data_IF_515545914360
#
_entry.id   IF_515545914360
#
_cell.length_a   1.000
_cell.length_b   1.000
_cell.length_c   1.000
_cell.angle_alpha   90.00
_cell.angle_beta   90.00
_cell.angle_gamma   90.00
#
_symmetry.space_group_name_H-M   'P 1'
#
loop_
_entity.id
_entity.type
_entity.pdbx_description
1 polymer ?
#
# COMPACT_ATOMS: atom_id res chain seq x y z
N UNK A 1 59.84 40.28 -19.60
CA UNK A 1 59.64 39.51 -19.44
C UNK A 1 57.84 38.81 -19.02
N UNK A 2 56.92 38.44 -19.66
CA UNK A 2 55.73 38.32 -19.51
C UNK A 2 55.61 37.27 -17.82
N UNK A 3 54.86 37.68 -16.87
CA UNK A 3 53.70 37.06 -15.90
C UNK A 3 52.92 36.92 -16.67
N UNK A 4 52.67 35.22 -16.11
CA UNK A 4 51.23 34.20 -16.91
C UNK A 4 50.65 34.10 -15.39
N UNK A 5 49.65 34.74 -15.48
CA UNK A 5 48.48 34.72 -14.07
C UNK A 5 48.04 33.71 -14.72
N UNK A 6 48.09 32.38 -13.67
CA UNK A 6 46.69 30.86 -14.02
C UNK A 6 46.09 31.13 -13.33
N UNK A 7 44.29 32.08 -14.00
CA UNK A 7 43.29 32.16 -13.75
C UNK A 7 43.31 31.02 -13.37
N UNK A 8 42.94 30.03 -12.06
CA UNK A 8 41.89 29.14 -11.60
C UNK A 8 40.48 29.28 -12.26
N UNK A 9 39.87 28.94 -13.06
CA UNK A 9 38.21 28.26 -12.71
C UNK A 9 37.76 27.49 -12.49
N UNK A 10 37.47 27.54 -11.21
CA UNK A 10 36.74 26.78 -9.98
C UNK A 10 35.35 26.37 -10.94
N UNK A 11 35.41 25.57 -11.63
CA UNK A 11 34.00 25.32 -11.99
C UNK A 11 33.15 24.40 -11.15
N UNK A 12 32.26 24.86 -10.34
CA UNK A 12 30.84 24.63 -9.52
C UNK A 12 30.39 23.50 -10.32
N UNK A 13 30.40 22.11 -10.38
CA UNK A 13 29.60 21.12 -10.70
C UNK A 13 28.44 21.26 -9.64
N UNK A 14 27.59 21.42 -9.61
CA UNK A 14 26.20 21.53 -8.96
C UNK A 14 25.56 20.62 -9.38
N UNK A 15 25.95 19.38 -8.42
CA UNK A 15 24.88 18.11 -8.65
C UNK A 15 23.70 18.33 -8.14
N UNK A 16 22.56 17.91 -8.75
CA UNK A 16 21.05 18.51 -8.88
C UNK A 16 21.07 16.79 -7.77
N UNK A 17 20.94 16.46 -6.70
CA UNK A 17 20.78 15.29 -6.25
C UNK A 17 18.93 15.52 -6.34
N UNK A 18 18.54 14.36 -6.87
CA UNK A 18 17.18 14.28 -6.74
C UNK A 18 17.06 13.46 -5.15
N UNK A 19 16.37 14.11 -4.88
CA UNK A 19 15.61 14.04 -3.13
C UNK A 19 14.69 12.98 -3.55
N UNK A 20 14.44 11.69 -3.16
CA UNK A 20 13.15 10.80 -3.43
C UNK A 20 12.41 10.75 -2.08
N UNK A 21 11.14 11.30 -2.61
CA UNK A 21 10.25 11.44 -1.26
C UNK A 21 10.26 10.02 -0.25
N UNK A 22 10.43 9.94 0.67
CA UNK A 22 10.39 8.48 1.21
C UNK A 22 8.78 8.38 1.69
N UNK A 23 8.50 7.05 1.68
CA UNK A 23 7.18 6.49 1.64
C UNK A 23 6.10 7.16 2.57
N UNK A 24 6.80 7.67 3.80
CA UNK A 24 5.52 8.00 4.36
C UNK A 24 5.13 9.61 3.85
N UNK A 25 6.33 10.36 3.26
CA UNK A 25 5.48 11.71 2.09
C UNK A 25 5.02 11.42 1.41
N UNK A 26 5.06 10.59 0.55
CA UNK A 26 4.27 9.50 -0.60
C UNK A 26 2.72 9.41 -0.35
N UNK A 27 2.62 8.89 0.99
CA UNK A 27 1.53 8.32 1.58
C UNK A 27 1.02 9.25 2.77
N UNK A 28 0.95 10.38 2.60
CA UNK A 28 0.83 11.17 3.84
C UNK A 28 -0.59 11.54 4.14
N UNK A 29 -1.79 11.09 3.50
CA UNK A 29 -2.92 11.11 3.07
C UNK A 29 -3.34 9.85 4.05
N UNK A 30 -2.82 9.13 4.31
CA UNK A 30 -2.76 8.10 5.19
C UNK A 30 -2.20 8.15 6.42
N UNK A 31 -1.03 9.01 6.69
CA UNK A 31 -0.62 9.34 7.81
C UNK A 31 -1.13 10.44 8.76
N UNK A 32 -2.23 10.65 8.56
CA UNK A 32 -2.83 11.47 9.41
C UNK A 32 -3.08 11.73 10.80
N UNK A 33 -2.78 10.72 11.20
CA UNK A 33 -2.71 10.29 12.60
C UNK A 33 -1.30 9.61 13.03
N UNK A 34 -0.82 9.87 12.24
CA UNK A 34 0.85 9.11 12.23
C UNK A 34 1.08 7.28 12.01
N UNK A 35 2.11 6.77 11.76
CA UNK A 35 2.13 5.71 11.86
C UNK A 35 1.99 4.75 12.87
N UNK A 36 1.35 3.84 12.56
CA UNK A 36 1.38 2.32 13.75
C UNK A 36 2.88 2.17 14.01
N UNK A 37 3.70 1.90 13.73
CA UNK A 37 5.03 1.31 13.86
C UNK A 37 5.87 1.78 12.67
N UNK A 38 7.09 1.78 12.68
CA UNK A 38 8.41 1.30 11.64
C UNK A 38 8.92 0.22 11.73
N UNK A 39 7.97 -1.04 12.29
CA UNK A 39 8.84 -2.27 11.81
C UNK A 39 8.26 -2.70 10.76
N UNK A 40 9.32 -3.25 9.90
CA UNK A 40 8.91 -3.80 8.67
C UNK A 40 8.83 -2.75 7.09
N UNK A 41 8.97 -3.48 6.43
CA UNK A 41 9.13 -2.36 5.53
C UNK A 41 8.03 -1.35 4.80
N UNK A 42 8.13 -0.61 4.71
CA UNK A 42 6.77 0.96 4.57
C UNK A 42 6.79 0.91 2.93
N UNK A 43 5.54 0.54 2.43
CA UNK A 43 4.90 0.67 1.24
C UNK A 43 4.04 1.77 0.90
N UNK A 44 4.48 2.45 0.00
CA UNK A 44 3.03 3.39 -0.44
C UNK A 44 2.30 2.82 -1.54
N UNK A 45 0.59 2.90 -1.08
CA UNK A 45 0.09 2.35 -2.39
C UNK A 45 -1.44 3.60 -2.78
N UNK A 46 -1.76 3.53 -4.19
CA UNK A 46 -2.12 4.82 -4.33
C UNK A 46 -3.85 4.59 -3.46
N UNK A 47 -4.19 3.77 -2.91
CA UNK A 47 -5.33 3.79 -2.34
C UNK A 47 -5.37 3.32 -0.27
N UNK A 48 -3.96 2.76 -0.18
CA UNK A 48 -4.13 2.61 1.59
C UNK A 48 -2.15 2.48 1.57
N UNK A 49 -1.64 2.76 2.72
CA UNK A 49 -0.48 2.80 3.42
C UNK A 49 -0.13 1.51 4.09
N UNK A 50 0.59 0.80 4.35
CA UNK A 50 1.14 -0.42 4.98
C UNK A 50 2.84 -0.43 5.05
N UNK A 51 3.00 -1.19 6.14
CA UNK A 51 4.42 -1.79 6.57
C UNK A 51 3.81 -3.60 6.52
N UNK A 52 4.86 -4.03 6.02
CA UNK A 52 5.42 -5.87 5.78
C UNK A 52 5.61 -6.07 6.36
N UNK A 53 5.87 -7.08 6.84
CA UNK A 53 7.34 -8.45 7.55
C UNK A 53 7.40 -8.88 6.74
N UNK A 54 8.99 -9.56 6.38
CA UNK A 54 9.40 -9.66 5.23
C UNK A 54 9.79 -11.29 5.67
N UNK A 55 9.83 -11.72 7.34
CA UNK A 55 9.86 -12.84 7.56
C UNK A 55 8.69 -13.70 7.74
N UNK A 56 7.66 -12.79 8.17
CA UNK A 56 6.16 -13.78 8.03
C UNK A 56 5.35 -13.40 6.81
N UNK A 57 6.25 -12.52 5.68
CA UNK A 57 5.29 -12.45 4.47
C UNK A 57 4.07 -11.91 4.05
N UNK A 58 3.77 -11.25 5.48
CA UNK A 58 1.96 -10.19 5.57
C UNK A 58 2.63 -8.80 5.72
N UNK A 59 1.64 -8.20 5.92
CA UNK A 59 0.98 -6.75 6.18
C UNK A 59 1.22 -6.84 8.15
N UNK A 60 2.00 -6.03 9.04
CA UNK A 60 2.09 -5.74 10.30
C UNK A 60 0.55 -5.30 10.38
N UNK A 61 0.66 -3.39 9.33
CA UNK A 61 -0.56 -2.87 9.91
C UNK A 61 -0.90 -2.37 8.27
N UNK A 62 -2.15 -2.00 8.21
CA UNK A 62 -2.76 -1.33 6.57
C UNK A 62 -3.69 -0.56 7.48
N UNK A 63 -3.41 0.87 6.62
CA UNK A 63 -4.12 2.18 6.95
C UNK A 63 -4.46 2.52 5.89
N UNK A 64 -5.83 2.65 5.37
CA UNK A 64 -6.99 3.24 4.42
C UNK A 64 -7.19 4.16 5.16
N UNK A 65 -7.89 5.52 3.67
CA UNK A 65 -8.54 6.64 4.01
C UNK A 65 -9.67 6.54 3.17
N UNK A 66 -10.84 6.06 3.70
CA UNK A 66 -12.29 5.75 3.20
C UNK A 66 -13.05 7.47 3.17
N UNK A 67 -13.41 7.64 2.19
CA UNK A 67 -14.26 9.12 2.18
C UNK A 67 -15.44 9.10 0.48
N UNK A 68 -16.79 9.10 1.22
CA UNK A 68 -18.10 9.17 0.46
C UNK A 68 -17.77 9.31 -1.11
N UNK A 69 -16.23 10.58 -1.18
CA UNK A 69 -15.74 10.75 -2.79
C UNK A 69 -15.27 9.35 -3.77
N UNK A 70 -14.89 8.40 -2.77
CA UNK A 70 -14.20 7.09 -2.80
C UNK A 70 -15.15 6.22 -3.20
N UNK A 71 -16.49 6.34 -2.32
CA UNK A 71 -17.55 5.22 -2.58
C UNK A 71 -18.17 4.37 -4.41
N UNK A 72 -17.98 5.69 -5.08
CA UNK A 72 -18.11 5.43 -6.53
C UNK A 72 -17.39 4.36 -6.98
N UNK A 73 -18.28 3.12 -7.59
CA UNK A 73 -17.93 1.54 -7.84
C UNK A 73 -17.73 1.93 -9.67
N UNK A 74 -16.64 2.56 -9.76
CA UNK A 74 -16.44 3.32 -11.17
C UNK A 74 -15.57 1.42 -11.68
N UNK A 75 -14.81 1.27 -11.29
CA UNK A 75 -14.40 0.12 -11.60
C UNK A 75 -14.28 -1.50 -10.61
N UNK A 76 -14.51 -2.16 -11.86
CA UNK A 76 -15.05 -3.46 -11.38
C UNK A 76 -13.76 -4.31 -10.63
N UNK A 77 -13.83 -5.12 -9.64
CA UNK A 77 -12.95 -6.01 -9.06
C UNK A 77 -11.91 -7.04 -10.20
N UNK A 78 -10.78 -6.93 -10.15
CA UNK A 78 -9.82 -7.59 -11.08
C UNK A 78 -9.42 -8.62 -11.11
N UNK A 79 -9.76 -9.30 -9.56
CA UNK A 79 -8.89 -10.51 -9.17
C UNK A 79 -7.86 -11.02 -9.70
N UNK A 80 -6.39 -9.60 -9.96
CA UNK A 80 -5.71 -10.06 -10.25
C UNK A 80 -4.17 -9.94 -9.16
N UNK A 81 -4.31 -11.18 -8.30
CA UNK A 81 -3.57 -11.64 -7.33
C UNK A 81 -1.87 -11.79 -8.15
N UNK A 82 -1.28 -10.97 -6.97
CA UNK A 82 0.12 -11.02 -7.59
C UNK A 82 1.33 -10.67 -6.63
N UNK A 83 2.29 -11.32 -6.77
CA UNK A 83 3.58 -10.83 -5.62
C UNK A 83 3.70 -9.33 -5.68
N UNK A 84 4.35 -8.56 -4.46
CA UNK A 84 4.40 -6.97 -4.59
C UNK A 84 5.50 -6.44 -5.00
N UNK A 85 6.18 -6.57 -6.55
CA UNK A 85 7.04 -5.71 -7.09
C UNK A 85 7.98 -4.69 -6.05
N UNK A 86 7.41 -4.03 -5.17
CA UNK A 86 7.92 -2.97 -4.50
C UNK A 86 8.84 -3.90 -3.20
N UNK A 87 8.48 -5.35 -3.02
CA UNK A 87 9.28 -6.32 -1.89
C UNK A 87 10.35 -6.94 -3.16
N UNK A 88 11.34 -7.31 -1.87
CA UNK A 88 12.76 -8.47 -2.68
C UNK A 88 11.92 -9.69 -2.02
N UNK A 89 12.46 -10.81 -3.23
CA UNK A 89 12.16 -11.92 -3.72
C UNK A 89 12.55 -13.01 -2.69
N UNK A 90 11.73 -13.82 -1.81
CA UNK A 90 12.05 -14.22 -0.72
C UNK A 90 11.55 -13.45 0.79
N UNK A 91 11.46 -12.33 0.36
CA UNK A 91 10.64 -11.33 1.78
C UNK A 91 9.51 -11.65 1.67
N UNK A 92 8.61 -11.74 0.45
CA UNK A 92 7.27 -11.24 -0.19
C UNK A 92 6.87 -12.90 -0.09
N UNK A 93 5.28 -12.83 -0.44
CA UNK A 93 4.52 -13.95 -0.39
C UNK A 93 4.23 -13.85 -1.74
N UNK A 94 4.36 -15.08 -1.89
CA UNK A 94 4.17 -15.82 -3.65
C UNK A 94 2.95 -16.33 -3.79
N UNK A 95 2.28 -16.73 -5.07
CA UNK A 95 0.88 -17.34 -4.97
C UNK A 95 1.22 -18.49 -4.74
N UNK A 96 2.18 -19.23 -5.21
CA UNK A 96 2.34 -20.79 -4.66
C UNK A 96 2.45 -20.85 -2.88
N UNK A 97 2.39 -19.65 -2.16
CA UNK A 97 2.25 -20.19 -0.34
C UNK A 97 0.78 -20.09 -0.19
N UNK A 98 -0.01 -19.67 -0.87
CA UNK A 98 -1.29 -19.78 -1.09
C UNK A 98 -2.33 -20.98 -1.47
N UNK A 99 -1.39 -21.33 -2.04
CA UNK A 99 -1.90 -22.57 -3.48
C UNK A 99 -2.27 -23.47 -2.92
N UNK A 100 -3.33 -24.01 -2.50
CA UNK A 100 -4.07 -25.56 -1.43
C UNK A 100 -3.35 -25.54 -0.33
N UNK A 101 -3.22 -24.50 0.68
CA UNK A 101 -2.96 -23.86 1.83
C UNK A 101 -3.84 -24.33 2.75
N UNK A 102 -5.72 -24.40 1.90
CA UNK A 102 -6.82 -24.27 2.81
C UNK A 102 -7.13 -22.79 2.99
N UNK A 103 -6.22 -21.90 3.25
CA UNK A 103 -6.85 -20.56 3.09
C UNK A 103 -7.25 -19.58 2.08
N UNK A 104 -7.93 -18.66 2.79
CA UNK A 104 -7.90 -17.65 1.53
C UNK A 104 -7.03 -16.77 1.33
N UNK A 105 -7.00 -15.92 0.54
CA UNK A 105 -5.90 -14.69 0.32
C UNK A 105 -6.83 -13.58 0.74
N UNK A 106 -7.13 -13.01 2.06
CA UNK A 106 -7.71 -11.98 2.67
C UNK A 106 -7.06 -10.42 2.38
N UNK A 107 -8.06 -9.78 1.91
CA UNK A 107 -7.61 -8.32 1.89
C UNK A 107 -7.34 -8.02 3.42
N UNK A 108 -6.56 -7.21 3.28
CA UNK A 108 -6.52 -6.11 5.04
C UNK A 108 -7.22 -4.46 4.33
N UNK A 109 -6.32 -4.13 3.14
CA UNK A 109 -7.35 -2.98 2.43
C UNK A 109 -8.55 -3.66 1.48
N UNK A 110 -10.04 -3.58 1.83
CA UNK A 110 -10.67 -4.28 0.71
C UNK A 110 -10.85 -4.00 -0.64
N UNK A 111 -10.66 -4.56 -1.68
CA UNK A 111 -10.95 -4.57 -3.61
C UNK A 111 -11.97 -3.67 -3.51
N UNK A 112 -12.92 -4.10 -2.79
CA UNK A 112 -14.54 -2.74 -2.46
C UNK A 112 -14.43 -1.49 -2.70
N UNK A 113 -13.42 -1.15 -1.54
CA UNK A 113 -12.72 0.57 -1.08
C UNK A 113 -12.14 0.83 -2.05
N UNK A 114 -11.70 0.43 -3.36
CA UNK A 114 -10.60 0.93 -4.24
C UNK A 114 -11.34 0.87 -5.51
N UNK A 115 -12.66 0.83 -5.56
CA UNK A 115 -13.69 0.79 -6.72
C UNK A 115 -13.58 2.02 -7.60
N UNK A 116 -12.76 3.06 -6.69
CA UNK A 116 -12.97 4.37 -7.22
C UNK A 116 -11.61 4.60 -8.60
N UNK A 117 -10.95 3.62 -8.63
CA UNK A 117 -9.23 3.68 -9.46
C UNK A 117 -8.97 2.47 -10.22
N UNK A 118 -8.40 2.70 -11.11
CA UNK A 118 -7.93 1.35 -11.57
C UNK A 118 -6.64 1.10 -11.18
N UNK A 119 -6.14 1.90 -10.75
CA UNK A 119 -4.13 1.36 -10.04
C UNK A 119 -4.80 0.94 -8.71
N UNK A 120 -5.37 2.04 -8.16
CA UNK A 120 -5.84 1.50 -6.53
C UNK A 120 -6.58 -0.04 -6.61
N UNK A 121 -7.28 -0.27 -7.30
CA UNK A 121 -8.28 -1.63 -7.26
C UNK A 121 -7.12 -2.75 -7.61
N UNK A 122 -6.03 -2.90 -8.63
CA UNK A 122 -5.22 -3.52 -8.78
C UNK A 122 -4.12 -3.62 -7.72
N UNK A 123 -3.91 -2.35 -6.88
CA UNK A 123 -2.77 -2.91 -6.02
C UNK A 123 -3.46 -2.90 -4.90
N UNK A 124 -4.48 -3.31 -4.34
CA UNK A 124 -5.50 -3.97 -3.59
C UNK A 124 -4.81 -5.79 -4.13
N UNK A 125 -4.90 -5.94 -4.65
CA UNK A 125 -4.28 -7.37 -5.48
C UNK A 125 -2.94 -7.70 -4.96
N UNK A 126 -2.21 -6.52 -4.76
CA UNK A 126 -1.02 -7.23 -4.11
C UNK A 126 -0.82 -8.10 -2.72
N UNK A 127 0.05 -8.84 -3.20
CA UNK A 127 0.21 -10.39 -1.73
C UNK A 127 0.28 -9.94 -0.25
N UNK A 128 1.28 -8.27 -0.48
CA UNK A 128 1.61 -7.80 0.58
C UNK A 128 0.90 -7.04 1.71
N UNK A 129 -0.38 -6.91 0.73
CA UNK A 129 -2.31 -6.48 1.32
C UNK A 129 -2.78 -7.87 1.95
N UNK A 130 -2.30 -9.09 1.71
CA UNK A 130 -2.89 -10.47 2.16
C UNK A 130 -2.56 -10.98 3.39
N UNK A 131 -3.49 -11.72 3.82
CA UNK A 131 -2.84 -12.74 4.92
C UNK A 131 -3.73 -13.78 5.17
N UNK A 132 -3.35 -15.01 5.00
CA UNK A 132 -3.83 -15.80 5.24
C UNK A 132 -5.09 -16.12 6.33
N UNK A 133 -6.82 -16.18 5.39
CA UNK A 133 -7.47 -16.07 6.01
C UNK A 133 -8.65 -17.19 6.01
N UNK A 134 -9.01 -17.97 7.11
CA UNK A 134 -10.26 -19.07 7.20
C UNK A 134 -11.19 -18.64 5.87
N UNK A 135 -11.69 -19.44 4.83
CA UNK A 135 -12.38 -18.44 3.63
C UNK A 135 -13.81 -18.48 4.24
N UNK A 136 -14.69 -19.97 4.75
CA UNK A 136 -15.89 -19.81 5.19
C UNK A 136 -15.92 -19.18 6.73
N UNK A 137 -16.82 -18.47 7.23
CA UNK A 137 -16.87 -17.54 8.57
C UNK A 137 -16.20 -16.32 8.78
N UNK A 138 -14.97 -16.70 8.13
CA UNK A 138 -13.87 -15.26 8.54
C UNK A 138 -13.96 -14.64 7.23
N UNK A 139 -13.03 -15.00 6.33
CA UNK A 139 -12.81 -13.90 5.23
C UNK A 139 -14.21 -13.89 4.27
N UNK A 140 -14.95 -14.74 4.08
CA UNK A 140 -16.36 -14.84 3.38
C UNK A 140 -17.44 -14.60 4.39
N UNK A 141 -17.43 -13.86 5.43
CA UNK A 141 -18.35 -14.18 6.82
C UNK A 141 -18.17 -12.71 7.36
N UNK A 142 -17.49 -12.83 8.66
CA UNK A 142 -17.82 -11.90 9.57
C UNK A 142 -16.48 -10.46 9.10
N UNK A 143 -15.63 -10.85 8.74
CA UNK A 143 -14.62 -10.12 7.50
C UNK A 143 -15.31 -9.58 6.70
N UNK A 144 -16.23 -9.95 5.72
CA UNK A 144 -16.79 -9.00 4.80
C UNK A 144 -17.62 -7.88 5.22
N UNK A 145 -18.40 -8.64 6.25
CA UNK A 145 -19.61 -7.97 6.67
C UNK A 145 -19.24 -6.95 7.63
N UNK A 146 -18.43 -6.65 8.09
CA UNK A 146 -17.52 -5.57 8.93
C UNK A 146 -16.87 -4.73 7.47
N UNK A 147 -15.97 -5.06 6.77
CA UNK A 147 -15.89 -4.13 5.58
C UNK A 147 -17.38 -3.24 5.12
N UNK A 148 -18.27 -3.87 4.81
CA UNK A 148 -19.63 -3.59 4.47
C UNK A 148 -20.01 -2.53 5.40
N UNK A 149 -19.82 -2.58 6.63
CA UNK A 149 -20.12 -1.58 7.96
C UNK A 149 -19.43 -0.48 7.89
N UNK A 150 -18.09 -0.79 7.42
CA UNK A 150 -17.10 0.42 7.63
C UNK A 150 -17.39 1.42 6.39
N UNK A 151 -17.79 0.77 5.13
CA UNK A 151 -18.56 1.48 4.23
C UNK A 151 -19.59 2.76 4.41
N UNK A 152 -20.61 1.96 5.25
CA UNK A 152 -22.10 2.24 5.64
C UNK A 152 -21.32 3.48 6.51
N UNK A 153 -20.98 3.29 7.07
CA UNK A 153 -20.41 4.67 8.57
C UNK A 153 -19.52 5.88 7.69
N UNK A 154 -18.86 5.39 6.55
CA UNK A 154 -18.38 6.15 5.42
C UNK A 154 -19.39 7.00 5.00
N UNK A 155 -20.50 6.67 4.41
CA UNK A 155 -21.77 6.97 4.18
C UNK A 155 -22.58 8.34 4.71
N UNK A 156 -22.57 7.85 5.97
CA UNK A 156 -23.16 8.58 7.21
C UNK A 156 -22.67 9.36 7.76
N UNK A 157 -20.78 8.74 7.70
CA UNK A 157 -19.75 10.14 8.85
C UNK A 157 -19.15 10.82 7.77
N UNK A 158 -19.03 10.83 6.32
CA UNK A 158 -18.33 11.81 5.54
C UNK A 158 -17.30 11.13 5.28
N UNK A 159 -16.16 10.33 6.17
CA UNK A 159 -14.47 10.26 6.09
C UNK A 159 -14.19 9.32 7.52
N UNK A 160 -13.43 8.09 7.15
CA UNK A 160 -12.95 7.05 8.28
C UNK A 160 -11.79 6.89 7.98
N UNK A 161 -10.73 6.83 8.67
CA UNK A 161 -9.34 5.77 8.64
C UNK A 161 -9.71 4.61 9.05
N UNK A 162 -8.77 3.46 9.09
CA UNK A 162 -9.25 2.25 9.20
C UNK A 162 -7.68 2.14 9.18
#
# INVERSE_FOLDING_TARGET
MRRICLQFVLVLCASVSFVFAGPIEECKEYAAYGVPGLSGDLLCRKGFFLSHDPVKKTPVWVVERLTRGRSNKAVKRSDDFKADAGLERGKRAELSDYRGSGYDRGHMAPAADMAWDRQAMSESFYLSNMVPQAGVGMNRGIWMELEKKVREWVDERGELFV
#
